data_IF_705636426222
#
_entry.id   IF_705636426222
#
_cell.length_a   1.000
_cell.length_b   1.000
_cell.length_c   1.000
_cell.angle_alpha   90.00
_cell.angle_beta   90.00
_cell.angle_gamma   90.00
#
_symmetry.space_group_name_H-M   'P 1'
#
loop_
_entity.id
_entity.type
_entity.pdbx_description
1 polymer ?
#
# COMPACT_ATOMS: atom_id res chain seq x y z
N UNK A 1 -10.72 12.65 -8.87
CA UNK A 1 -9.97 12.09 -10.08
C UNK A 1 -8.52 11.76 -9.85
N UNK A 2 -7.93 10.04 -10.55
CA UNK A 2 -6.77 10.51 -10.23
C UNK A 2 -5.99 10.98 -11.60
N UNK A 3 -5.23 11.81 -10.85
CA UNK A 3 -4.12 12.58 -11.73
C UNK A 3 -2.68 12.24 -11.57
N UNK A 4 -1.97 12.26 -13.09
CA UNK A 4 -0.76 11.82 -13.45
C UNK A 4 -0.22 13.18 -14.23
N UNK A 5 0.75 13.17 -13.32
CA UNK A 5 1.83 14.36 -13.56
C UNK A 5 3.20 13.77 -13.63
N UNK A 6 3.98 14.74 -13.90
CA UNK A 6 5.37 14.35 -14.28
C UNK A 6 6.40 15.46 -12.96
N UNK A 7 7.11 15.06 -12.20
CA UNK A 7 8.37 16.04 -11.52
C UNK A 7 9.32 15.31 -11.91
N UNK A 8 10.27 15.95 -12.00
CA UNK A 8 11.95 15.91 -12.42
C UNK A 8 11.73 14.41 -13.43
N UNK A 9 12.76 13.48 -13.19
CA UNK A 9 12.17 12.22 -14.07
C UNK A 9 11.24 11.21 -13.83
N UNK A 10 10.27 11.59 -12.70
CA UNK A 10 9.51 10.79 -11.59
C UNK A 10 8.07 11.11 -12.49
N UNK A 11 7.16 9.60 -12.93
CA UNK A 11 5.70 9.81 -13.46
C UNK A 11 5.10 9.86 -12.06
N UNK A 12 4.49 10.66 -11.74
CA UNK A 12 3.27 10.78 -10.24
C UNK A 12 1.93 10.72 -10.79
N UNK A 13 1.56 9.49 -9.69
CA UNK A 13 0.07 9.62 -9.53
C UNK A 13 -0.50 9.96 -8.38
N UNK A 14 -1.49 10.81 -7.94
CA UNK A 14 -2.44 11.18 -7.27
C UNK A 14 -3.64 11.54 -7.43
N UNK A 15 -4.76 11.45 -6.19
CA UNK A 15 -6.28 12.24 -6.45
C UNK A 15 -6.19 13.51 -6.33
N UNK A 16 -7.13 13.97 -6.64
CA UNK A 16 -6.99 16.04 -6.60
C UNK A 16 -7.26 16.28 -4.97
N UNK A 17 -7.62 15.19 -4.37
CA UNK A 17 -7.99 15.90 -2.67
C UNK A 17 -6.52 15.37 -2.14
N UNK A 18 -5.58 14.79 -2.54
CA UNK A 18 -3.96 14.36 -1.73
C UNK A 18 -3.11 15.04 -2.88
N UNK A 19 -3.73 16.19 -3.70
CA UNK A 19 -2.37 17.03 -4.41
C UNK A 19 -1.10 17.70 -3.47
N UNK A 20 -1.78 17.79 -2.06
CA UNK A 20 -0.67 18.53 -1.04
C UNK A 20 0.34 17.70 -0.47
N UNK A 21 0.24 16.40 -1.13
CA UNK A 21 1.04 14.84 -0.17
C UNK A 21 2.20 15.37 -1.81
N UNK A 22 1.94 16.28 -2.89
CA UNK A 22 3.09 16.41 -3.86
C UNK A 22 4.81 17.33 -3.41
N UNK A 23 3.96 18.05 -1.87
CA UNK A 23 5.31 18.89 -1.45
C UNK A 23 6.05 18.14 -0.43
N UNK A 24 5.49 17.02 0.09
CA UNK A 24 5.90 15.68 0.88
C UNK A 24 7.24 14.97 -0.42
N UNK A 25 6.57 15.00 -1.00
CA UNK A 25 7.66 13.97 -2.21
C UNK A 25 8.12 15.23 -3.13
N UNK A 26 8.05 16.67 -2.58
CA UNK A 26 9.32 17.17 -2.89
C UNK A 26 10.47 17.43 -1.72
N UNK A 27 9.70 17.37 -0.37
CA UNK A 27 10.80 17.25 0.33
C UNK A 27 11.64 15.73 0.81
N UNK A 28 11.20 15.42 0.34
CA UNK A 28 12.10 13.90 -0.16
C UNK A 28 13.05 14.20 -0.92
N UNK A 29 12.78 14.20 -2.24
CA UNK A 29 13.50 14.46 -3.42
C UNK A 29 14.69 15.58 -3.30
N UNK A 30 14.35 16.68 -1.94
CA UNK A 30 15.06 17.54 -1.65
C UNK A 30 15.94 17.18 -0.54
N UNK A 31 15.56 16.13 -0.03
CA UNK A 31 16.71 15.20 1.32
C UNK A 31 15.76 15.98 2.66
N UNK A 32 14.91 17.04 2.83
CA UNK A 32 14.16 17.59 3.51
C UNK A 32 13.60 17.05 4.04
N UNK A 33 13.41 15.93 5.01
CA UNK A 33 12.17 14.85 5.36
C UNK A 33 12.49 14.01 6.58
N UNK A 34 11.76 14.64 7.69
CA UNK A 34 11.81 14.04 9.16
C UNK A 34 11.45 12.38 9.12
N UNK A 35 12.15 12.08 9.56
CA UNK A 35 12.04 10.27 10.04
C UNK A 35 12.22 10.20 11.27
N UNK A 36 10.93 9.76 11.43
CA UNK A 36 10.90 9.26 13.34
C UNK A 36 11.44 8.00 13.65
N UNK A 37 10.79 7.11 12.68
CA UNK A 37 11.26 5.86 12.40
C UNK A 37 11.48 4.88 10.99
N UNK A 38 12.28 3.93 11.24
CA UNK A 38 12.47 3.19 10.52
C UNK A 38 12.13 1.81 10.61
N UNK A 39 10.68 1.04 9.93
CA UNK A 39 10.26 -0.04 10.09
C UNK A 39 11.17 -1.27 9.21
N UNK A 40 11.86 -1.08 7.56
CA UNK A 40 12.29 -1.89 7.33
C UNK A 40 13.92 -1.09 6.64
N UNK A 41 14.43 -1.73 6.71
CA UNK A 41 15.48 -1.10 5.44
C UNK A 41 16.23 -2.54 4.94
N UNK A 42 16.30 -3.00 4.03
CA UNK A 42 17.10 -4.11 3.32
C UNK A 42 16.94 -3.60 1.60
N UNK A 43 18.13 -4.41 0.99
CA UNK A 43 18.95 -3.82 -0.34
C UNK A 43 17.73 -3.00 -1.30
N UNK A 44 16.56 -3.48 -1.27
CA UNK A 44 15.27 -3.34 -2.26
C UNK A 44 14.68 -2.47 -2.01
N UNK A 45 14.08 -2.77 -0.82
CA UNK A 45 12.36 -1.63 0.29
C UNK A 45 13.18 -1.07 1.47
N UNK A 46 12.52 0.21 1.35
CA UNK A 46 12.92 0.64 2.45
C UNK A 46 11.50 1.20 3.33
N UNK A 47 10.85 1.32 4.43
CA UNK A 47 9.98 1.33 5.24
C UNK A 47 9.79 2.61 6.29
N UNK A 48 9.70 3.69 6.20
CA UNK A 48 10.16 4.57 7.20
C UNK A 48 8.23 5.53 7.56
N UNK A 49 8.26 5.40 8.97
CA UNK A 49 7.31 6.32 9.56
C UNK A 49 8.24 7.84 9.51
N UNK A 50 7.37 8.92 8.94
CA UNK A 50 7.88 10.31 8.34
C UNK A 50 6.86 10.91 9.24
N UNK A 51 7.32 12.24 9.59
CA UNK A 51 6.71 13.16 10.12
C UNK A 51 6.47 14.56 9.28
N UNK A 52 5.12 15.29 9.03
CA UNK A 52 5.02 15.98 8.08
C UNK A 52 4.26 17.36 8.50
N UNK A 53 3.76 18.05 7.56
CA UNK A 53 2.90 19.17 7.76
C UNK A 53 1.27 18.99 7.64
N UNK A 54 1.64 17.27 6.98
CA UNK A 54 0.17 16.91 7.28
C UNK A 54 -0.49 15.43 8.02
N UNK A 55 0.65 15.65 8.95
CA UNK A 55 0.56 14.57 10.35
C UNK A 55 1.82 13.52 9.58
N UNK A 56 1.55 12.41 10.51
CA UNK A 56 2.65 11.23 10.34
C UNK A 56 1.92 10.38 9.25
N UNK A 57 2.84 9.84 8.22
CA UNK A 57 3.08 9.39 6.95
C UNK A 57 3.80 8.06 6.85
N UNK A 58 3.57 6.94 6.49
CA UNK A 58 4.55 5.75 5.45
C UNK A 58 5.10 6.18 4.91
N UNK A 59 6.19 6.46 4.41
CA UNK A 59 7.08 6.71 2.87
C UNK A 59 7.66 5.26 2.95
N UNK A 60 7.27 4.52 1.86
CA UNK A 60 7.60 3.04 1.37
C UNK A 60 8.40 3.57 -0.03
N UNK A 61 9.98 2.91 -0.34
CA UNK A 61 10.57 3.26 -1.38
C UNK A 61 10.92 1.29 -1.63
N UNK A 62 10.71 1.04 -3.10
CA UNK A 62 10.90 0.27 -3.37
C UNK A 62 11.70 0.57 -4.73
N UNK A 63 13.20 -0.51 -5.13
CA UNK A 63 13.46 -0.42 -6.06
C UNK A 63 14.24 -1.72 -6.55
N UNK A 64 13.47 -2.87 -7.09
CA UNK A 64 13.50 -3.60 -7.22
C UNK A 64 15.18 -4.34 -7.90
N UNK A 65 15.73 -5.02 -7.59
CA UNK A 65 17.37 -5.20 -8.22
C UNK A 65 17.13 -6.87 -8.91
N UNK A 66 16.36 -7.69 -7.81
CA UNK A 66 16.30 -9.12 -8.69
C UNK A 66 15.20 -9.51 -9.42
N UNK A 67 15.59 -10.47 -10.45
CA UNK A 67 14.58 -10.67 -11.72
C UNK A 67 14.25 -9.93 -12.63
N UNK A 68 15.30 -8.76 -12.87
CA UNK A 68 15.02 -7.35 -13.10
C UNK A 68 14.64 -7.74 -15.10
N UNK A 69 15.00 -8.91 -15.69
CA UNK A 69 14.93 -9.11 -17.02
C UNK A 69 13.24 -9.84 -17.15
N UNK A 70 13.05 -10.89 -16.22
CA UNK A 70 11.63 -11.16 -15.73
C UNK A 70 10.32 -10.34 -15.68
N UNK A 71 10.75 -9.47 -14.61
CA UNK A 71 10.14 -8.10 -14.53
C UNK A 71 10.12 -7.13 -15.95
N UNK A 72 10.95 -6.59 -16.56
CA UNK A 72 10.82 -6.14 -18.16
C UNK A 72 9.65 -6.86 -18.61
N UNK A 73 9.68 -7.91 -19.21
CA UNK A 73 9.22 -8.56 -19.97
C UNK A 73 7.64 -8.88 -19.59
N UNK A 74 7.63 -8.88 -17.87
CA UNK A 74 5.86 -9.10 -17.38
C UNK A 74 5.10 -7.89 -17.23
N UNK A 75 6.16 -6.49 -17.21
CA UNK A 75 5.78 -5.10 -16.96
C UNK A 75 5.10 -4.75 -18.49
N UNK A 76 5.76 -4.98 -19.54
CA UNK A 76 5.50 -5.04 -21.38
C UNK A 76 3.94 -5.35 -21.50
N UNK A 77 3.70 -6.49 -20.54
CA UNK A 77 2.62 -7.71 -20.62
C UNK A 77 1.59 -7.27 -20.27
N UNK A 78 1.38 -6.90 -18.76
CA UNK A 78 0.34 -6.54 -18.06
C UNK A 78 0.19 -5.50 -16.96
N UNK A 79 0.99 -4.40 -17.37
CA UNK A 79 0.73 -3.35 -16.76
C UNK A 79 1.78 -3.04 -15.62
N UNK A 80 1.44 -2.23 -14.82
CA UNK A 80 2.28 -2.42 -13.73
C UNK A 80 1.50 -2.85 -12.14
N UNK A 81 2.12 -3.20 -11.33
CA UNK A 81 1.53 -3.73 -10.11
C UNK A 81 1.00 -2.24 -9.55
N UNK A 82 1.82 -1.34 -8.99
CA UNK A 82 1.42 -1.14 -7.81
C UNK A 82 0.91 0.02 -8.17
N UNK A 83 0.68 0.80 -9.67
CA UNK A 83 -0.06 1.60 -10.62
C UNK A 83 -1.54 0.83 -10.13
N UNK A 84 -1.93 -0.13 -10.56
CA UNK A 84 -3.09 -0.67 -10.37
C UNK A 84 -3.71 -1.00 -8.80
N UNK A 85 -2.74 -1.08 -8.33
CA UNK A 85 -2.93 -0.97 -6.98
C UNK A 85 -3.32 0.35 -5.92
N UNK A 86 -2.52 1.11 -6.98
CA UNK A 86 -2.86 2.67 -6.02
C UNK A 86 -4.45 3.09 -6.88
N UNK A 87 -4.53 2.59 -8.12
CA UNK A 87 -6.01 2.64 -8.77
C UNK A 87 -7.62 1.93 -8.02
N UNK A 88 -6.99 1.02 -7.72
CA UNK A 88 -8.00 0.23 -6.64
C UNK A 88 -8.08 0.68 -5.75
N UNK A 89 -6.88 0.77 -4.89
CA UNK A 89 -7.06 1.26 -3.50
C UNK A 89 -8.18 2.65 -3.35
N UNK A 90 -7.76 3.61 -4.47
CA UNK A 90 -8.57 5.05 -4.23
C UNK A 90 -9.61 4.42 -4.98
N UNK A 91 -10.45 3.44 -5.58
CA UNK A 91 -11.61 3.32 -5.89
C UNK A 91 -12.57 2.89 -4.83
N UNK A 92 -11.52 1.53 -4.07
CA UNK A 92 -12.63 1.10 -2.82
C UNK A 92 -12.97 2.40 -1.76
N UNK A 93 -12.13 3.04 -1.46
CA UNK A 93 -12.15 4.55 -0.56
C UNK A 93 -13.33 4.71 -1.03
N UNK A 94 -13.64 5.56 -2.61
CA UNK A 94 -14.62 6.57 -2.69
C UNK A 94 -15.88 5.38 -2.78
N UNK A 95 -15.54 4.26 -2.88
CA UNK A 95 -16.96 3.28 -2.63
C UNK A 95 -16.82 3.12 -1.11
N UNK A 96 -16.59 3.59 -0.40
CA UNK A 96 -17.13 3.55 1.46
C UNK A 96 -16.09 2.40 1.95
N UNK A 97 -14.69 1.75 1.36
CA UNK A 97 -14.45 0.44 2.06
C UNK A 97 -13.55 1.16 2.94
N UNK A 98 -13.10 1.87 3.86
CA UNK A 98 -12.74 2.32 4.76
C UNK A 98 -11.25 1.18 5.84
N UNK A 99 -11.76 0.24 5.81
CA UNK A 99 -10.99 -1.00 6.09
C UNK A 99 -9.08 -0.91 5.90
N UNK A 100 -9.01 -0.76 4.79
CA UNK A 100 -8.02 -0.32 4.06
C UNK A 100 -7.30 1.04 4.58
N UNK A 101 -5.92 1.16 4.48
CA UNK A 101 -4.96 2.26 4.47
C UNK A 101 -5.42 2.77 3.25
N UNK A 102 -5.12 4.45 3.41
CA UNK A 102 -5.43 5.06 2.02
C UNK A 102 -3.97 4.87 1.37
N UNK A 103 -3.58 5.24 0.51
CA UNK A 103 -2.86 5.16 -0.48
C UNK A 103 -2.66 6.66 -1.28
N UNK A 104 -2.08 7.64 -0.86
CA UNK A 104 -1.83 9.07 -1.09
C UNK A 104 -1.20 9.47 -2.46
N UNK A 105 -0.28 8.89 -2.45
CA UNK A 105 0.64 8.87 -3.89
C UNK A 105 1.85 7.97 -4.22
N UNK A 106 1.83 7.57 -5.47
CA UNK A 106 2.47 6.89 -5.95
C UNK A 106 3.07 7.49 -7.32
N UNK A 107 4.95 7.35 -7.26
CA UNK A 107 6.07 8.12 -7.66
C UNK A 107 6.44 7.12 -8.37
N UNK A 108 6.70 6.87 -9.94
CA UNK A 108 7.45 6.13 -10.51
C UNK A 108 8.59 6.88 -11.18
N UNK A 109 10.14 6.20 -10.89
CA UNK A 109 11.12 6.03 -12.04
C UNK A 109 10.90 5.32 -12.57
N UNK A 110 10.99 5.30 -14.26
CA UNK A 110 10.59 4.77 -15.65
C UNK A 110 11.57 4.63 -16.39
N UNK A 111 12.58 3.96 -17.38
CA UNK A 111 13.15 4.25 -18.86
C UNK A 111 11.79 3.15 -19.58
N UNK A 112 10.91 3.86 -20.35
CA UNK A 112 10.15 3.66 -21.35
C UNK A 112 9.21 3.23 -20.67
N UNK A 113 8.41 1.49 -20.46
CA UNK A 113 7.56 1.05 -19.61
C UNK A 113 8.11 0.48 -17.78
N UNK A 114 9.33 0.38 -18.28
CA UNK A 114 9.91 -0.06 -16.85
C UNK A 114 10.34 0.55 -15.78
N UNK A 115 9.82 0.53 -14.81
CA UNK A 115 9.95 1.06 -13.25
C UNK A 115 11.23 0.70 -13.01
N UNK A 116 12.11 1.24 -12.04
CA UNK A 116 13.70 0.58 -11.63
C UNK A 116 13.17 1.64 -10.04
N UNK A 117 12.25 2.40 -9.75
CA UNK A 117 11.97 3.15 -8.29
C UNK A 117 10.38 3.30 -8.25
N UNK A 118 9.71 2.76 -6.98
CA UNK A 118 8.44 3.02 -6.70
C UNK A 118 8.69 3.84 -5.57
N UNK A 119 8.05 5.13 -4.93
CA UNK A 119 7.99 5.73 -4.04
C UNK A 119 6.68 6.27 -3.49
N UNK A 120 6.36 5.76 -2.21
CA UNK A 120 4.93 5.54 -2.47
C UNK A 120 4.61 6.28 -0.70
N UNK A 121 3.37 7.34 -0.58
CA UNK A 121 2.88 7.82 0.17
C UNK A 121 1.97 7.14 0.86
N UNK A 122 1.82 6.43 2.03
CA UNK A 122 0.58 5.58 2.47
C UNK A 122 0.03 6.38 3.83
N UNK A 123 -1.27 6.36 4.60
CA UNK A 123 -1.50 6.68 5.58
C UNK A 123 -0.93 5.68 6.66
N UNK A 124 -0.65 6.49 7.57
CA UNK A 124 -0.06 6.03 9.07
C UNK A 124 -1.09 5.27 9.66
N UNK A 125 -1.51 4.13 9.90
CA UNK A 125 -2.45 4.17 10.97
C UNK A 125 -1.70 3.48 12.61
N UNK A 126 -2.33 4.82 13.57
CA UNK A 126 -2.10 4.45 14.71
C UNK A 126 -2.80 3.65 15.67
N UNK A 127 -2.03 2.20 16.05
CA UNK A 127 -2.79 1.28 16.33
C UNK A 127 -2.26 -0.02 16.98
N UNK A 128 -2.66 -0.88 16.89
CA UNK A 128 -1.98 -1.90 17.73
C UNK A 128 -1.75 -2.81 16.56
N UNK A 129 -0.50 -3.55 16.08
CA UNK A 129 -0.57 -4.91 15.41
C UNK A 129 -1.25 -5.96 15.69
N UNK A 130 -2.22 -6.71 15.08
CA UNK A 130 -2.55 -8.03 15.12
C UNK A 130 -1.64 -8.98 15.85
N UNK A 131 -0.19 -8.76 15.70
CA UNK A 131 0.88 -9.68 16.10
C UNK A 131 1.01 -9.48 17.43
N UNK A 132 1.00 -8.40 17.89
CA UNK A 132 1.14 -8.03 19.31
C UNK A 132 -0.21 -8.02 20.59
N UNK A 133 -1.46 -8.43 19.63
CA UNK A 133 -2.31 -8.64 20.61
C UNK A 133 -2.13 -10.82 20.69
N UNK A 134 -1.96 -11.48 22.03
CA UNK A 134 -2.03 -12.44 22.47
C UNK A 134 -3.00 -13.12 22.23
N UNK A 135 -4.19 -12.54 22.79
CA UNK A 135 -5.46 -13.14 22.64
C UNK A 135 -6.32 -13.03 22.00
N UNK A 136 -6.84 -13.31 20.84
CA UNK A 136 -7.59 -12.73 20.00
C UNK A 136 -9.14 -13.24 20.21
N UNK A 137 -10.00 -12.87 20.55
CA UNK A 137 -11.23 -13.13 20.83
C UNK A 137 -12.32 -13.19 19.71
N UNK A 138 -13.83 -14.40 20.03
CA UNK A 138 -14.32 -14.42 18.44
C UNK A 138 -14.57 -13.24 17.95
N UNK A 139 -15.10 -11.82 18.66
CA UNK A 139 -15.50 -10.80 18.62
C UNK A 139 -14.49 -10.58 17.23
N UNK A 140 -13.07 -10.14 17.53
CA UNK A 140 -11.98 -9.77 16.92
C UNK A 140 -11.98 -10.37 15.60
N UNK A 141 -11.85 -11.84 16.04
CA UNK A 141 -11.94 -12.98 15.03
C UNK A 141 -12.87 -12.63 13.66
N UNK A 142 -14.40 -12.33 14.05
CA UNK A 142 -15.19 -11.90 13.05
C UNK A 142 -15.29 -10.68 12.58
N UNK A 143 -14.32 -9.91 13.09
CA UNK A 143 -14.21 -8.62 12.43
C UNK A 143 -13.31 -8.34 11.37
N UNK A 144 -11.89 -9.48 11.37
CA UNK A 144 -10.92 -9.78 10.89
C UNK A 144 -11.90 -10.48 9.41
N UNK A 145 -12.20 -11.34 9.73
CA UNK A 145 -12.80 -12.39 8.48
C UNK A 145 -13.88 -11.17 7.90
N UNK A 146 -14.61 -10.60 8.62
CA UNK A 146 -15.50 -9.71 7.92
C UNK A 146 -14.86 -8.56 7.20
N UNK A 147 -13.28 -7.98 7.18
CA UNK A 147 -12.73 -7.11 6.58
C UNK A 147 -12.25 -7.46 5.20
N UNK A 148 -11.56 -9.12 5.64
CA UNK A 148 -11.49 -9.73 4.46
C UNK A 148 -12.38 -9.49 3.01
N UNK A 149 -13.84 -10.37 3.87
CA UNK A 149 -14.85 -10.94 2.73
C UNK A 149 -14.97 -9.57 2.07
N UNK A 150 -15.64 -7.87 2.84
CA UNK A 150 -15.58 -7.08 2.19
C UNK A 150 -14.64 -6.40 1.47
N UNK A 151 -13.30 -6.65 2.00
CA UNK A 151 -12.24 -6.83 0.57
C UNK A 151 -12.41 -7.23 -1.11
N UNK A 152 -13.22 -8.17 -0.51
CA UNK A 152 -13.35 -9.27 -1.64
C UNK A 152 -14.44 -9.14 -2.28
N UNK A 153 -15.62 -8.54 -1.88
CA UNK A 153 -16.72 -8.15 -2.21
C UNK A 153 -16.83 -6.82 -3.67
N UNK A 154 -15.56 -5.83 -2.97
CA UNK A 154 -14.99 -4.81 -3.82
C UNK A 154 -13.71 -5.03 -4.60
N UNK A 155 -13.60 -6.28 -5.03
CA UNK A 155 -12.68 -7.23 -6.44
C UNK A 155 -11.26 -7.20 -5.96
N UNK A 156 -11.02 -7.14 -4.45
CA UNK A 156 -9.83 -6.84 -4.10
C UNK A 156 -9.55 -7.84 -3.31
N UNK A 157 -8.23 -8.44 -3.41
CA UNK A 157 -7.48 -9.73 -2.32
C UNK A 157 -6.10 -8.97 -1.37
N UNK A 158 -5.86 -9.43 -0.05
CA UNK A 158 -4.80 -9.04 0.42
C UNK A 158 -3.83 -9.49 -0.11
N UNK A 159 -3.82 -11.18 -0.79
CA UNK A 159 -2.25 -11.60 -1.17
C UNK A 159 -1.58 -12.14 -0.28
N UNK A 160 -1.95 -11.98 0.99
CA UNK A 160 -1.25 -12.50 2.10
C UNK A 160 -1.23 -11.39 3.78
N UNK A 161 -2.72 -12.26 4.31
CA UNK A 161 -3.39 -11.97 5.19
C UNK A 161 -2.59 -12.37 6.52
N UNK A 162 -1.68 -12.25 6.88
CA UNK A 162 -0.95 -12.63 8.08
C UNK A 162 -1.04 -11.51 8.97
N UNK A 163 -1.01 -11.71 10.41
CA UNK A 163 -1.22 -10.95 11.97
C UNK A 163 -0.74 -10.01 11.81
N UNK A 164 0.55 -9.56 11.45
CA UNK A 164 1.45 -8.62 11.01
C UNK A 164 0.78 -7.31 9.57
N UNK A 165 0.10 -7.74 9.07
CA UNK A 165 -0.71 -6.77 8.01
C UNK A 165 -2.35 -6.52 8.73
N UNK A 166 -2.38 -6.63 9.74
CA UNK A 166 -3.67 -6.09 10.33
C UNK A 166 -3.25 -5.13 11.73
N UNK A 167 -3.71 -3.89 11.54
CA UNK A 167 -3.69 -2.85 12.57
C UNK A 167 -5.31 -2.44 13.31
N UNK A 168 -5.32 -2.75 14.95
CA UNK A 168 -6.60 -2.55 15.15
C UNK A 168 -6.65 -0.97 15.75
N UNK A 169 -7.50 -0.08 15.03
CA UNK A 169 -7.21 1.13 15.43
C UNK A 169 -8.57 1.84 15.79
N UNK A 170 -8.57 1.89 17.33
CA UNK A 170 -10.19 2.02 18.04
C UNK A 170 -11.24 0.96 17.94
N UNK A 171 -10.73 -0.23 17.62
CA UNK A 171 -11.56 -0.88 17.89
C UNK A 171 -12.08 -2.09 16.85
N UNK A 172 -11.70 -1.09 15.80
CA UNK A 172 -11.59 -1.46 13.90
C UNK A 172 -10.49 -1.78 13.65
N UNK A 173 -10.97 -3.05 12.53
CA UNK A 173 -9.66 -3.47 11.64
C UNK A 173 -9.35 -2.96 10.94
N UNK A 174 -7.85 -2.52 10.61
CA UNK A 174 -7.46 -1.99 9.63
C UNK A 174 -6.52 -2.84 8.61
N UNK A 175 -6.34 -2.87 7.17
CA UNK A 175 -5.76 -3.92 6.23
C UNK A 175 -4.53 -2.96 5.49
N UNK A 176 -3.56 -3.44 5.88
CA UNK A 176 -1.89 -2.83 6.09
C UNK A 176 -1.74 -3.59 4.52
N UNK A 177 -0.74 -3.53 3.28
CA UNK A 177 0.42 -3.91 2.86
C UNK A 177 -0.85 -4.99 1.77
N UNK A 178 -1.76 -3.97 0.67
CA UNK A 178 -2.59 -4.87 0.20
C UNK A 178 -1.68 -5.37 -0.84
N UNK A 179 -2.33 -5.73 -1.53
CA UNK A 179 -2.16 -7.14 -3.17
C UNK A 179 -2.77 -6.27 -4.36
N UNK A 180 -1.62 -5.99 -5.55
CA UNK A 180 -2.03 -5.25 -6.71
C UNK A 180 -2.38 -6.43 -7.81
N UNK A 181 -3.26 -7.67 -6.80
CA UNK A 181 -3.42 -8.61 -8.17
C UNK A 181 -5.14 -8.26 -8.36
N UNK A 182 -5.34 -8.61 -9.35
CA UNK A 182 -6.67 -8.70 -9.68
C UNK A 182 -6.95 -10.32 -8.82
N UNK A 183 -8.40 -9.99 -8.27
CA UNK A 183 -9.72 -10.41 -7.72
C UNK A 183 -9.96 -11.82 -8.49
N UNK A 184 -9.26 -13.25 -8.09
CA UNK A 184 -9.89 -14.29 -8.62
C UNK A 184 -10.48 -15.27 -7.67
N UNK A 185 -11.41 -16.25 -7.82
CA UNK A 185 -12.29 -17.22 -6.63
C UNK A 185 -10.71 -18.43 -6.22
N UNK A 186 -9.74 -18.14 -7.17
CA UNK A 186 -8.45 -18.70 -6.29
C UNK A 186 -7.95 -17.96 -5.46
N UNK A 187 -7.25 -16.84 -5.88
CA UNK A 187 -7.13 -16.16 -4.77
C UNK A 187 -7.89 -15.28 -3.84
N UNK A 188 -9.27 -15.61 -3.65
CA UNK A 188 -9.83 -14.98 -2.44
C UNK A 188 -9.92 -16.37 -1.58
N UNK A 189 -10.03 -17.61 -2.41
CA UNK A 189 -9.59 -18.97 -1.36
C UNK A 189 -8.35 -19.29 -0.83
N UNK A 190 -6.87 -18.41 -1.05
CA UNK A 190 -6.19 -18.30 -0.54
C UNK A 190 -5.90 -17.41 0.16
N UNK A 191 -6.50 -16.21 0.42
CA UNK A 191 -6.43 -15.45 1.20
C UNK A 191 -7.30 -15.79 2.66
N UNK A 192 -8.48 -16.70 2.30
CA UNK A 192 -9.37 -17.50 3.35
C UNK A 192 -8.31 -18.71 3.74
N UNK A 193 -7.73 -19.25 3.19
CA UNK A 193 -7.20 -20.16 3.97
C UNK A 193 -5.74 -20.11 5.14
N UNK A 194 -4.89 -18.59 4.27
CA UNK A 194 -3.95 -17.89 5.11
C UNK A 194 -4.38 -17.35 6.10
N UNK A 195 -5.66 -16.73 6.15
CA UNK A 195 -6.56 -16.34 7.52
C UNK A 195 -6.07 -17.35 8.66
N UNK A 196 -6.60 -18.13 8.01
CA UNK A 196 -7.01 -19.60 9.43
C UNK A 196 -5.29 -19.99 10.15
N UNK A 197 -4.38 -19.28 9.78
CA UNK A 197 -2.46 -19.61 10.05
C UNK A 197 -2.85 -18.89 10.78
#
# INVERSE_FOLDING_TARGET
>A
MIQKSKIKDLVVFTDENNSKYLNVLNDFLSYDINIIKVFRSIDDTKVMLIDTDYGKLILKVFSPKVKRNERFFKSLLKGDYYERLFEQTQKVRNEGLHSLNDFYLLAERKTLRFVHTYIMLIEYIDGVELCDIPDIDETLKNKIQQSIRSLHEHGMVSGDPHRGNFIIENGEVRIIDLSGKRASAQRKAKDRIDLER
#
